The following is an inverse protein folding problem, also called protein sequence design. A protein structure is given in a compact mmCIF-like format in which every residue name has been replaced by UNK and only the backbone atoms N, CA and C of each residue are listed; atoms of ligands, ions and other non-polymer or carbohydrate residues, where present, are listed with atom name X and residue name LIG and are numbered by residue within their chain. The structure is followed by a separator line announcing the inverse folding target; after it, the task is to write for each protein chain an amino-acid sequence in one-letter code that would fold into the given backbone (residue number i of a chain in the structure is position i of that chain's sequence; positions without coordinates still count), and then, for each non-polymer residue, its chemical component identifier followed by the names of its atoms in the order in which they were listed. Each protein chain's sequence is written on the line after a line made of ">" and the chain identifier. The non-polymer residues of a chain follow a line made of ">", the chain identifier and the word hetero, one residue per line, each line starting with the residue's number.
data_IF_965445054436
#
_entry.id   IF_965445054436
#
_cell.length_a   1.000
_cell.length_b   1.000
_cell.length_c   1.000
_cell.angle_alpha   90.00
_cell.angle_beta   90.00
_cell.angle_gamma   90.00
#
_symmetry.space_group_name_H-M   'P 1'
#
loop_
_entity.id
_entity.type
_entity.pdbx_description
1 polymer ?
#
# COMPACT_ATOMS: atom_id res chain seq x y z
N UNK A 1 9.04 21.15 38.85
CA UNK A 1 7.14 20.79 38.05
C UNK A 1 6.74 20.91 36.60
N UNK A 2 7.50 22.22 36.33
CA UNK A 2 6.44 22.47 34.52
C UNK A 2 7.81 21.25 33.62
N UNK A 3 8.75 21.52 33.95
CA UNK A 3 9.64 20.72 32.88
C UNK A 3 9.89 19.64 32.84
N UNK A 4 8.99 18.03 33.68
CA UNK A 4 8.47 16.63 33.82
C UNK A 4 7.21 17.04 33.00
N UNK A 5 6.10 17.70 33.69
CA UNK A 5 5.17 18.01 32.67
C UNK A 5 4.48 18.28 31.36
N UNK A 6 5.75 18.97 30.26
CA UNK A 6 6.30 19.16 29.16
C UNK A 6 6.86 18.17 28.55
N UNK A 7 7.32 17.34 28.72
CA UNK A 7 8.45 16.10 28.70
C UNK A 7 7.06 14.62 28.43
N UNK A 8 6.81 14.74 29.42
CA UNK A 8 5.47 14.01 29.39
C UNK A 8 4.37 13.85 28.38
N UNK A 9 4.18 15.18 27.93
CA UNK A 9 2.73 15.89 27.25
C UNK A 9 3.33 16.19 25.81
N UNK A 10 4.61 16.49 25.66
CA UNK A 10 5.04 16.77 24.89
C UNK A 10 6.20 16.05 23.53
N UNK A 11 5.42 14.57 22.75
CA UNK A 11 6.75 13.92 22.28
C UNK A 11 7.49 14.40 21.67
N UNK A 12 8.95 13.61 22.05
CA UNK A 12 10.21 14.33 21.33
C UNK A 12 10.26 13.90 20.16
N UNK A 13 10.55 14.85 18.88
CA UNK A 13 11.30 14.23 17.79
C UNK A 13 12.30 13.68 17.53
N UNK A 14 12.70 12.73 16.98
CA UNK A 14 13.72 11.72 16.99
C UNK A 14 15.16 12.95 16.55
N UNK A 15 14.43 14.23 16.12
CA UNK A 15 15.91 14.99 15.01
C UNK A 15 16.17 14.16 13.74
N UNK A 16 15.99 13.35 13.72
CA UNK A 16 16.31 13.06 12.15
C UNK A 16 15.22 12.94 11.24
N UNK A 17 16.29 14.23 10.07
CA UNK A 17 15.01 14.30 9.02
C UNK A 17 15.49 13.34 7.85
N UNK A 18 14.97 12.73 7.47
CA UNK A 18 15.58 11.44 5.80
C UNK A 18 15.75 12.70 4.96
N UNK A 19 17.17 12.66 4.69
CA UNK A 19 17.75 12.79 3.63
C UNK A 19 16.72 13.03 2.18
N UNK A 20 16.81 14.60 1.47
CA UNK A 20 15.15 14.47 0.77
C UNK A 20 15.15 13.74 -0.08
N UNK A 21 14.01 12.85 -0.61
CA UNK A 21 14.24 11.60 -1.01
C UNK A 21 14.01 11.98 -2.38
N UNK A 22 13.91 13.07 -3.13
CA UNK A 22 13.90 13.17 -4.54
C UNK A 22 14.78 13.21 -5.66
N UNK A 23 14.66 11.93 -6.25
CA UNK A 23 16.41 11.51 -7.17
C UNK A 23 17.31 12.45 -7.94
N UNK A 24 16.51 13.80 -8.29
CA UNK A 24 17.13 14.91 -8.92
C UNK A 24 17.56 16.56 -7.62
N UNK A 25 17.49 15.99 -6.63
CA UNK A 25 18.30 16.86 -5.68
C UNK A 25 19.63 16.46 -5.98
N UNK A 26 20.69 17.32 -6.27
CA UNK A 26 21.70 17.39 -6.19
C UNK A 26 22.38 18.30 -5.13
N UNK A 27 24.12 18.73 -4.81
CA UNK A 27 24.35 19.58 -3.78
C UNK A 27 24.35 20.87 -4.36
N UNK A 28 24.20 21.21 -5.92
CA UNK A 28 24.32 22.35 -6.03
C UNK A 28 22.76 22.85 -6.16
N UNK A 29 22.11 22.45 -6.16
CA UNK A 29 20.09 22.63 -5.57
C UNK A 29 20.34 22.90 -3.93
N UNK A 30 21.24 21.95 -2.64
CA UNK A 30 21.21 23.02 -1.67
C UNK A 30 21.77 23.75 -1.16
N UNK A 31 23.18 24.06 -2.24
CA UNK A 31 23.45 25.50 -2.06
C UNK A 31 22.71 26.24 -2.54
N UNK A 32 22.02 26.58 -3.44
CA UNK A 32 20.72 27.35 -4.18
C UNK A 32 19.43 27.54 -2.90
N UNK A 33 19.54 26.40 -2.75
CA UNK A 33 18.32 26.68 -1.71
C UNK A 33 18.76 27.59 -0.22
N UNK A 34 19.85 27.09 0.26
CA UNK A 34 21.00 27.91 1.57
C UNK A 34 20.82 29.37 1.30
N UNK A 35 21.29 29.77 -0.07
CA UNK A 35 21.74 30.97 -0.59
C UNK A 35 20.31 31.87 -0.19
N UNK A 36 19.05 31.51 -0.74
CA UNK A 36 17.64 31.61 -0.81
C UNK A 36 17.26 31.83 0.33
N UNK A 37 17.41 31.29 1.29
CA UNK A 37 16.94 31.14 2.69
C UNK A 37 17.96 32.04 3.47
N UNK A 38 19.70 32.34 3.48
CA UNK A 38 20.28 33.25 3.89
C UNK A 38 19.72 34.29 3.54
N UNK A 39 19.87 34.93 1.87
CA UNK A 39 19.26 36.28 1.65
C UNK A 39 17.75 36.40 2.13
N UNK A 40 17.23 35.85 2.38
CA UNK A 40 15.29 35.93 2.88
C UNK A 40 15.44 35.99 4.24
N UNK A 41 16.71 35.42 5.22
CA UNK A 41 16.59 35.76 6.73
C UNK A 41 17.66 36.90 6.98
N UNK A 42 18.05 37.68 5.70
CA UNK A 42 18.47 39.20 5.87
C UNK A 42 17.58 40.17 5.68
N UNK A 43 16.90 39.87 4.38
CA UNK A 43 15.65 40.68 4.63
C UNK A 43 14.98 40.58 5.77
N UNK A 44 14.78 39.75 6.15
CA UNK A 44 13.54 39.29 6.93
C UNK A 44 13.65 40.37 8.14
N UNK A 45 15.08 40.57 8.76
CA UNK A 45 15.78 41.06 9.47
C UNK A 45 15.79 42.80 9.56
N UNK A 46 15.54 43.34 8.67
CA UNK A 46 16.08 44.53 7.77
C UNK A 46 15.04 44.74 6.95
N UNK A 47 13.90 44.82 7.39
CA UNK A 47 12.76 45.06 5.98
C UNK A 47 12.89 46.64 5.53
N UNK A 48 12.39 47.08 4.59
CA UNK A 48 12.86 48.27 3.93
C UNK A 48 14.23 48.27 2.79
N UNK A 49 15.30 47.57 2.99
CA UNK A 49 16.28 47.70 2.49
C UNK A 49 15.79 47.42 0.87
N UNK A 50 16.15 48.21 0.04
CA UNK A 50 16.03 47.64 -1.23
C UNK A 50 17.08 47.03 -1.68
N UNK A 51 18.51 46.85 -1.10
CA UNK A 51 19.34 46.19 -1.90
C UNK A 51 18.89 44.52 -1.65
N UNK A 52 18.72 44.57 -0.45
CA UNK A 52 18.75 43.14 0.42
C UNK A 52 17.53 42.73 -0.47
N UNK A 53 16.66 43.21 -0.42
CA UNK A 53 15.17 42.89 -1.42
C UNK A 53 15.61 42.43 -2.58
N UNK A 54 16.53 43.14 -3.71
CA UNK A 54 17.07 43.04 -4.71
C UNK A 54 17.94 41.47 -4.81
N UNK A 55 18.82 41.71 -4.03
CA UNK A 55 19.40 40.19 -3.53
C UNK A 55 18.89 38.74 -3.28
N UNK A 56 17.54 38.98 -2.52
CA UNK A 56 16.53 37.98 -2.35
C UNK A 56 16.28 37.64 -3.74
N UNK A 57 15.83 38.34 -4.58
CA UNK A 57 14.75 38.43 -5.66
C UNK A 57 15.95 37.50 -6.94
N UNK A 58 17.10 38.15 -6.59
CA UNK A 58 18.34 37.47 -7.59
C UNK A 58 18.40 36.08 -7.13
N UNK A 59 18.81 36.06 -5.75
CA UNK A 59 19.13 34.45 -5.20
C UNK A 59 17.50 33.51 -5.25
N UNK A 60 16.17 34.06 -5.08
CA UNK A 60 15.10 33.30 -5.71
C UNK A 60 15.48 33.11 -7.12
N UNK A 61 15.74 33.79 -8.20
CA UNK A 61 15.65 33.43 -9.36
C UNK A 61 16.15 32.50 -9.85
N UNK A 62 17.98 32.01 -9.05
CA UNK A 62 18.67 31.38 -9.13
C UNK A 62 18.14 29.80 -8.37
N UNK A 63 18.06 30.05 -7.36
CA UNK A 63 17.10 28.51 -6.71
C UNK A 63 16.07 28.62 -7.67
N UNK A 64 15.18 28.97 -8.47
CA UNK A 64 14.57 28.40 -9.03
C UNK A 64 14.52 27.80 -10.12
N UNK A 65 15.98 28.59 -11.05
CA UNK A 65 16.55 27.73 -12.09
C UNK A 65 17.92 26.64 -11.83
N UNK A 66 18.04 26.64 -11.15
CA UNK A 66 18.58 25.38 -10.38
C UNK A 66 17.60 24.56 -10.22
N UNK A 67 16.92 24.46 -9.51
CA UNK A 67 16.00 23.41 -9.02
C UNK A 67 15.07 23.02 -10.64
N UNK A 68 14.77 23.78 -11.68
CA UNK A 68 14.05 23.51 -12.55
C UNK A 68 14.72 22.31 -13.15
N UNK A 69 16.27 22.99 -13.58
CA UNK A 69 17.04 22.20 -14.39
C UNK A 69 17.55 20.94 -13.89
N UNK A 70 17.81 21.00 -12.62
CA UNK A 70 18.37 19.33 -11.69
C UNK A 70 16.83 18.72 -12.28
N UNK A 71 15.76 18.79 -12.18
CA UNK A 71 14.80 18.16 -12.23
C UNK A 71 14.33 17.72 -13.66
N UNK A 72 14.39 18.25 -14.59
CA UNK A 72 13.93 18.66 -16.23
C UNK A 72 15.55 17.42 -16.43
N UNK A 73 16.84 17.82 -16.29
CA UNK A 73 18.06 16.52 -16.02
C UNK A 73 17.73 15.32 -15.49
N UNK A 74 17.49 15.48 -14.53
CA UNK A 74 16.94 13.94 -13.61
C UNK A 74 15.93 13.12 -14.78
N UNK A 75 14.36 13.98 -15.11
CA UNK A 75 13.77 13.32 -16.01
C UNK A 75 13.94 12.74 -17.00
N UNK A 76 14.86 13.62 -17.97
CA UNK A 76 15.63 13.07 -19.41
C UNK A 76 15.96 12.03 -19.01
N UNK A 77 17.12 11.97 -18.46
CA UNK A 77 17.66 10.95 -17.96
C UNK A 77 17.49 9.45 -17.72
N UNK A 78 16.01 9.23 -16.79
CA UNK A 78 15.52 8.26 -16.68
C UNK A 78 14.47 8.27 -17.42
N UNK A 79 13.79 9.05 -18.23
CA UNK A 79 13.12 8.70 -19.64
C UNK A 79 13.82 8.36 -20.59
N UNK A 80 14.81 8.34 -20.38
CA UNK A 80 16.08 7.86 -21.41
C UNK A 80 16.21 6.01 -20.99
N UNK A 81 16.24 5.98 -20.04
CA UNK A 81 16.74 4.42 -19.04
C UNK A 81 15.28 3.43 -19.52
N UNK A 82 14.34 4.46 -19.65
CA UNK A 82 13.29 3.18 -19.61
C UNK A 82 13.07 2.27 -20.75
N UNK A 83 13.01 1.20 -21.05
CA UNK A 83 12.95 0.52 -21.92
C UNK A 83 11.54 -1.17 -21.72
N UNK A 84 11.55 -1.58 -22.55
CA UNK A 84 10.60 -3.08 -22.52
C UNK A 84 10.74 -3.93 -21.71
N UNK A 85 11.81 -4.22 -21.21
CA UNK A 85 12.27 -4.67 -19.87
C UNK A 85 11.98 -3.85 -18.56
N UNK A 86 11.58 -3.02 -18.62
CA UNK A 86 11.63 -1.93 -17.43
C UNK A 86 9.59 -2.19 -16.77
N UNK A 87 9.37 -3.03 -16.08
CA UNK A 87 8.05 -3.06 -15.44
C UNK A 87 7.42 -2.12 -15.04
N UNK A 88 6.27 -1.76 -15.45
CA UNK A 88 5.24 -0.60 -15.12
C UNK A 88 4.92 -0.14 -13.85
N UNK A 89 5.03 -1.38 -12.68
CA UNK A 89 5.45 -1.05 -10.96
C UNK A 89 6.68 -0.52 -10.75
N UNK A 90 7.64 -0.52 -11.13
CA UNK A 90 8.85 0.45 -10.87
C UNK A 90 8.59 1.34 -11.78
N UNK A 91 8.37 1.82 -12.81
CA UNK A 91 8.23 3.25 -13.77
C UNK A 91 7.28 4.21 -12.42
N UNK A 92 6.35 3.48 -12.19
CA UNK A 92 4.79 4.10 -11.31
C UNK A 92 5.73 5.19 -9.93
N UNK A 93 6.79 3.81 -9.39
CA UNK A 93 7.39 4.21 -8.32
C UNK A 93 8.30 5.27 -8.51
N UNK A 94 8.94 4.94 -9.67
CA UNK A 94 10.16 6.28 -9.83
C UNK A 94 9.34 7.58 -10.19
N UNK A 95 8.16 7.48 -10.90
CA UNK A 95 7.72 8.53 -11.00
C UNK A 95 7.39 9.56 -9.90
N UNK A 96 6.68 8.31 -8.40
CA UNK A 96 6.21 9.40 -7.27
C UNK A 96 7.51 9.96 -6.67
N UNK A 97 8.63 8.98 -6.92
CA UNK A 97 9.80 9.61 -6.27
C UNK A 97 10.58 11.30 -6.35
N UNK A 98 10.21 11.09 -8.16
CA UNK A 98 10.48 12.28 -8.72
C UNK A 98 9.48 13.13 -8.52
N UNK A 99 8.11 12.91 -7.93
CA UNK A 99 7.20 13.89 -7.52
C UNK A 99 7.23 14.25 -6.15
N UNK A 100 8.55 13.31 -5.74
CA UNK A 100 8.16 14.04 -4.13
C UNK A 100 6.76 12.76 -3.22
N UNK A 101 6.31 12.38 -3.72
CA UNK A 101 4.88 11.65 -3.13
C UNK A 101 5.31 9.93 -2.71
N UNK A 102 6.69 9.54 -3.05
CA UNK A 102 6.74 8.48 -2.69
C UNK A 102 6.91 8.23 -1.02
N UNK A 103 5.55 7.64 -0.97
CA UNK A 103 5.64 6.97 0.71
C UNK A 103 6.27 5.52 0.40
N UNK A 104 7.31 5.02 0.88
CA UNK A 104 7.55 3.41 1.16
C UNK A 104 6.36 2.75 2.23
N UNK A 105 6.13 1.76 1.82
CA UNK A 105 5.11 0.77 2.46
C UNK A 105 5.75 0.52 3.66
N UNK A 106 4.73 1.21 4.82
CA UNK A 106 5.26 0.55 5.99
C UNK A 106 5.26 -1.06 6.40
N UNK A 107 6.08 -1.60 6.94
CA UNK A 107 6.57 -2.87 7.28
C UNK A 107 5.15 -3.29 8.52
N UNK A 108 4.65 -4.72 8.15
CA UNK A 108 3.27 -4.98 8.71
C UNK A 108 3.84 -4.85 10.25
N UNK A 109 2.69 -4.13 10.87
CA UNK A 109 3.36 -4.67 12.23
C UNK A 109 2.10 -5.12 13.04
N UNK A 110 2.78 -6.11 14.04
CA UNK A 110 1.68 -6.77 15.18
C UNK A 110 1.71 -6.48 16.45
N UNK A 111 0.24 -6.20 17.02
CA UNK A 111 0.47 -6.44 18.62
C UNK A 111 0.21 -7.99 19.16
N UNK A 112 0.91 -8.50 20.10
CA UNK A 112 0.86 -9.79 20.53
C UNK A 112 0.97 -9.37 21.76
N UNK A 113 -0.22 -9.45 23.19
CA UNK A 113 0.41 -9.37 23.89
C UNK A 113 0.62 -7.72 24.82
N UNK A 114 0.49 -6.60 23.59
CA UNK A 114 0.74 -5.90 24.52
C UNK A 114 1.98 -5.21 23.64
N UNK A 115 2.68 -6.06 23.42
CA UNK A 115 4.30 -5.77 22.40
C UNK A 115 4.08 -5.97 21.34
N UNK A 116 5.02 -4.70 20.27
CA UNK A 116 4.64 -4.36 18.68
C UNK A 116 5.97 -5.13 18.28
N UNK A 117 5.39 -6.27 17.63
CA UNK A 117 6.52 -6.80 16.40
C UNK A 117 6.58 -6.45 15.18
N UNK A 118 7.79 -6.03 14.45
CA UNK A 118 7.59 -5.19 13.18
C UNK A 118 8.72 -5.98 12.20
N UNK A 119 9.78 -7.29 12.83
CA UNK A 119 10.05 -8.54 11.99
C UNK A 119 9.24 -9.18 11.46
N UNK A 120 9.56 -8.59 10.03
CA UNK A 120 8.86 -9.71 8.98
C UNK A 120 8.44 -11.22 9.28
N UNK A 121 9.59 -11.56 9.64
CA UNK A 121 9.49 -12.98 9.86
C UNK A 121 8.44 -13.85 10.98
N UNK A 122 9.04 -13.00 11.81
CA UNK A 122 8.12 -13.34 13.36
C UNK A 122 6.37 -12.39 12.91
N UNK A 123 6.22 -11.76 12.66
CA UNK A 123 5.62 -11.99 12.23
C UNK A 123 4.41 -12.73 11.17
N UNK A 124 4.65 -12.74 10.10
CA UNK A 124 4.45 -14.49 9.74
C UNK A 124 4.32 -15.38 10.52
N UNK A 125 5.10 -15.66 11.04
CA UNK A 125 5.18 -17.05 12.27
C UNK A 125 3.79 -16.94 13.19
N UNK A 126 3.49 -15.80 13.47
CA UNK A 126 2.93 -15.35 14.47
C UNK A 126 1.46 -15.17 13.94
N UNK A 127 1.51 -14.80 12.39
CA UNK A 127 0.24 -15.49 11.77
C UNK A 127 -0.23 -16.80 11.23
N UNK A 128 1.02 -17.28 11.37
CA UNK A 128 0.81 -18.86 10.87
C UNK A 128 0.22 -19.50 12.17
N UNK A 129 0.80 -19.14 12.93
CA UNK A 129 0.65 -19.87 14.13
C UNK A 129 -0.90 -19.90 14.53
N UNK A 130 -1.52 -18.28 14.73
CA UNK A 130 -2.86 -18.07 15.16
C UNK A 130 -3.91 -18.67 14.35
N UNK A 131 -3.38 -18.58 12.52
CA UNK A 131 -4.21 -19.52 11.67
C UNK A 131 -4.16 -21.26 12.12
N UNK A 132 -2.98 -21.36 12.46
CA UNK A 132 -2.95 -23.21 12.44
C UNK A 132 -4.15 -23.11 14.11
N UNK A 133 -3.71 -22.27 14.81
CA UNK A 133 -4.70 -22.92 16.00
C UNK A 133 -6.17 -22.56 16.08
N UNK A 134 -6.52 -21.81 15.01
CA UNK A 134 -8.33 -21.73 14.93
C UNK A 134 -8.17 -22.91 13.56
N UNK A 135 -7.84 -22.98 13.24
CA UNK A 135 -7.96 -23.74 12.29
C UNK A 135 -7.36 -25.56 12.84
N UNK A 136 -7.02 -25.53 13.97
CA UNK A 136 -7.27 -26.72 14.84
C UNK A 136 -8.53 -27.34 15.04
N UNK A 137 -8.10 -29.00 14.44
CA UNK A 137 -9.66 -29.97 14.70
C UNK A 137 -10.46 -29.75 15.91
N UNK A 138 -9.16 -29.78 16.90
CA UNK A 138 -9.76 -29.48 18.71
C UNK A 138 -10.40 -27.83 19.11
N UNK A 139 -10.46 -26.90 18.11
CA UNK A 139 -11.18 -26.09 18.42
C UNK A 139 -12.49 -25.50 17.71
N UNK A 140 -12.47 -26.75 17.27
CA UNK A 140 -14.29 -27.00 16.66
C UNK A 140 -15.03 -27.68 17.37
N UNK A 141 -16.37 -27.74 17.62
CA UNK A 141 -17.41 -28.40 17.83
C UNK A 141 -17.53 -29.49 17.46
N UNK A 142 -17.70 -30.54 18.59
CA UNK A 142 -18.09 -31.84 17.91
C UNK A 142 -18.38 -32.60 16.42
N UNK A 143 -19.68 -31.79 16.61
CA UNK A 143 -20.90 -32.03 15.46
C UNK A 143 -20.02 -31.46 14.03
N UNK A 144 -19.24 -30.63 14.40
CA UNK A 144 -18.78 -29.57 13.00
C UNK A 144 -17.96 -30.96 12.65
N UNK A 145 -16.87 -31.01 13.91
CA UNK A 145 -15.56 -31.97 13.47
C UNK A 145 -16.22 -33.39 13.13
N UNK A 146 -17.51 -34.06 12.82
CA UNK A 146 -17.97 -34.97 12.29
C UNK A 146 -17.75 -34.96 11.41
N UNK A 147 -18.87 -33.86 10.81
CA UNK A 147 -19.40 -33.43 9.35
C UNK A 147 -17.84 -33.45 8.33
N UNK A 148 -17.33 -32.72 9.05
CA UNK A 148 -15.61 -32.43 8.13
C UNK A 148 -15.50 -33.54 8.16
N UNK A 149 -15.05 -34.92 9.28
CA UNK A 149 -14.54 -36.09 8.66
C UNK A 149 -14.99 -36.83 8.08
N UNK A 150 -17.00 -37.00 8.00
CA UNK A 150 -17.22 -37.36 6.82
C UNK A 150 -16.98 -37.15 5.16
N UNK A 151 -16.97 -35.40 5.04
CA UNK A 151 -16.90 -34.81 3.71
C UNK A 151 -15.01 -35.02 3.61
N UNK A 152 -14.41 -35.32 4.41
CA UNK A 152 -12.69 -35.25 4.16
C UNK A 152 -12.67 -36.75 3.48
N UNK A 153 -13.40 -38.01 3.99
CA UNK A 153 -13.41 -39.35 3.47
C UNK A 153 -14.26 -39.68 2.51
N UNK A 154 -14.61 -38.94 2.02
CA UNK A 154 -15.28 -38.64 0.59
C UNK A 154 -14.24 -38.91 -0.25
N UNK A 155 -13.82 -39.70 -0.96
CA UNK A 155 -12.84 -39.82 -2.48
C UNK A 155 -13.56 -38.97 -3.26
N UNK A 156 -12.78 -38.08 -3.98
CA UNK A 156 -12.81 -37.24 -5.12
C UNK A 156 -12.86 -37.54 -6.09
N UNK A 157 -14.04 -37.65 -6.74
CA UNK A 157 -13.55 -38.73 -8.49
C UNK A 157 -13.09 -37.32 -9.04
N UNK A 158 -11.77 -37.67 -9.66
CA UNK A 158 -11.57 -36.54 -10.43
C UNK A 158 -11.13 -37.28 -11.90
N UNK A 159 -12.20 -38.20 -12.53
CA UNK A 159 -12.79 -38.38 -13.94
C UNK A 159 -13.43 -37.76 -14.08
N UNK A 160 -12.94 -36.48 -14.54
CA UNK A 160 -13.70 -35.83 -15.53
C UNK A 160 -14.03 -35.83 -16.63
N UNK A 161 -14.82 -35.91 -17.23
CA UNK A 161 -15.40 -35.57 -18.89
C UNK A 161 -14.84 -34.21 -19.52
N UNK A 162 -14.34 -34.15 -20.12
CA UNK A 162 -14.04 -32.68 -21.01
C UNK A 162 -15.45 -31.68 -21.41
N UNK A 163 -16.53 -32.38 -21.37
CA UNK A 163 -17.81 -31.98 -21.79
C UNK A 163 -18.90 -31.42 -20.75
N UNK A 164 -17.83 -31.22 -19.66
CA UNK A 164 -18.80 -30.72 -18.17
C UNK A 164 -18.95 -28.93 -18.46
N UNK A 165 -20.78 -28.82 -18.22
CA UNK A 165 -20.89 -27.61 -18.62
C UNK A 165 -20.02 -26.23 -18.01
N UNK A 166 -19.20 -26.49 -17.34
CA UNK A 166 -17.98 -25.36 -16.99
C UNK A 166 -16.85 -25.72 -17.34
N UNK A 167 -17.12 -26.39 -18.40
CA UNK A 167 -15.89 -26.45 -19.61
C UNK A 167 -15.88 -25.99 -20.77
N UNK A 168 -17.28 -25.79 -21.16
CA UNK A 168 -17.54 -25.21 -22.51
C UNK A 168 -17.46 -23.38 -22.55
N UNK A 169 -17.13 -23.06 -23.74
CA UNK A 169 -16.70 -22.02 -23.60
C UNK A 169 -17.84 -20.64 -23.18
N UNK A 170 -17.10 -19.62 -22.49
CA UNK A 170 -18.21 -18.75 -21.82
C UNK A 170 -18.67 -17.75 -22.84
N UNK A 171 -19.95 -17.63 -22.69
CA UNK A 171 -21.00 -17.07 -23.68
C UNK A 171 -21.32 -15.51 -23.02
N UNK A 172 -21.95 -15.20 -23.60
CA UNK A 172 -22.20 -13.77 -23.10
C UNK A 172 -23.82 -13.51 -22.56
N UNK A 173 -24.32 -14.86 -22.81
CA UNK A 173 -25.08 -14.92 -21.92
C UNK A 173 -24.98 -15.19 -20.24
N UNK A 174 -24.08 -16.24 -20.04
CA UNK A 174 -23.28 -16.66 -18.68
C UNK A 174 -22.63 -15.19 -18.14
N UNK A 175 -22.05 -14.50 -18.68
CA UNK A 175 -21.81 -12.70 -18.40
C UNK A 175 -23.51 -12.11 -17.54
N UNK A 176 -24.61 -12.33 -18.61
CA UNK A 176 -25.70 -11.54 -18.60
C UNK A 176 -26.31 -12.00 -17.11
N UNK A 177 -26.27 -13.26 -17.20
CA UNK A 177 -26.53 -14.01 -15.42
C UNK A 177 -25.90 -13.81 -15.19
N UNK A 178 -24.68 -13.87 -14.99
CA UNK A 178 -23.81 -13.59 -13.52
C UNK A 178 -23.63 -12.38 -13.19
N UNK A 179 -23.91 -11.24 -14.15
CA UNK A 179 -24.10 -10.18 -13.74
C UNK A 179 -25.45 -9.66 -13.30
N UNK A 180 -26.73 -10.64 -13.52
CA UNK A 180 -28.17 -10.33 -12.89
C UNK A 180 -28.09 -10.67 -11.18
N UNK A 181 -27.41 -11.93 -11.18
CA UNK A 181 -27.49 -12.53 -10.03
C UNK A 181 -26.57 -11.63 -9.24
N UNK A 182 -25.68 -11.09 -9.73
CA UNK A 182 -24.45 -10.01 -8.45
C UNK A 182 -25.04 -8.57 -8.39
N UNK A 183 -26.43 -8.19 -9.15
CA UNK A 183 -27.38 -7.07 -8.89
C UNK A 183 -28.41 -7.25 -7.90
N UNK A 184 -28.44 -8.71 -8.00
CA UNK A 184 -29.50 -9.08 -6.78
C UNK A 184 -29.10 -9.40 -5.41
N UNK A 185 -27.52 -9.32 -5.48
CA UNK A 185 -26.39 -8.81 -3.88
C UNK A 185 -26.22 -8.08 -3.48
N UNK A 186 -26.09 -6.81 -4.53
CA UNK A 186 -25.92 -5.32 -4.26
C UNK A 186 -26.66 -4.38 -3.29
N UNK A 187 -28.47 -4.81 -3.60
CA UNK A 187 -29.57 -4.51 -3.03
C UNK A 187 -30.00 -4.91 -1.85
N UNK A 188 -29.54 -5.76 -0.78
CA UNK A 188 -29.68 -6.43 -0.21
C UNK A 188 -28.66 -6.15 1.20
N UNK A 189 -28.03 -4.92 1.51
CA UNK A 189 -26.68 -4.78 2.27
C UNK A 189 -27.05 -5.20 3.40
N UNK A 190 -26.71 -6.40 3.42
CA UNK A 190 -26.03 -7.09 5.35
C UNK A 190 -24.99 -8.38 4.80
N UNK A 191 -24.27 -8.11 5.79
CA UNK A 191 -23.20 -8.68 5.54
C UNK A 191 -23.14 -10.65 6.40
N UNK A 192 -24.17 -11.28 5.22
CA UNK A 192 -24.84 -13.02 5.48
C UNK A 192 -24.49 -12.85 4.16
N UNK A 193 -23.91 -12.64 3.09
CA UNK A 193 -23.50 -13.07 2.01
C UNK A 193 -22.45 -14.40 1.85
N UNK A 194 -21.65 -14.56 2.45
CA UNK A 194 -20.80 -15.46 2.79
C UNK A 194 -21.20 -16.72 3.16
N UNK A 195 -22.60 -17.10 3.55
CA UNK A 195 -23.70 -18.37 3.38
C UNK A 195 -24.24 -18.60 2.67
N UNK A 196 -25.10 -17.54 1.93
CA UNK A 196 -25.82 -17.66 1.04
C UNK A 196 -25.51 -18.05 -0.51
N UNK A 197 -24.11 -17.22 -0.92
CA UNK A 197 -23.51 -18.03 -1.73
C UNK A 197 -22.69 -19.49 -1.77
N UNK A 198 -22.56 -19.86 -0.34
CA UNK A 198 -22.08 -21.36 -0.02
C UNK A 198 -23.34 -22.24 -0.85
N UNK A 199 -24.76 -21.33 0.10
CA UNK A 199 -25.86 -22.37 -0.14
C UNK A 199 -26.31 -22.67 -1.69
N UNK A 200 -26.16 -21.70 -2.36
CA UNK A 200 -26.47 -21.90 -3.89
C UNK A 200 -25.77 -23.08 -4.93
N UNK A 201 -24.21 -22.13 -4.07
CA UNK A 201 -23.20 -23.59 -4.93
C UNK A 201 -23.69 -24.83 -4.19
N UNK A 202 -23.87 -25.04 -2.62
CA UNK A 202 -24.32 -26.07 -1.91
C UNK A 202 -25.52 -26.65 -2.77
N UNK A 203 -26.59 -25.91 -2.82
CA UNK A 203 -27.84 -26.49 -3.61
C UNK A 203 -27.57 -26.79 -5.11
N UNK A 204 -26.73 -26.32 -6.07
CA UNK A 204 -25.95 -27.23 -7.03
C UNK A 204 -25.47 -28.85 -6.47
N UNK A 205 -24.94 -28.52 -5.70
CA UNK A 205 -23.84 -29.31 -5.10
C UNK A 205 -25.26 -30.65 -4.83
N UNK A 206 -26.19 -30.53 -3.73
CA UNK A 206 -27.09 -31.46 -3.67
C UNK A 206 -27.81 -32.21 -5.07
N UNK A 207 -27.30 -32.34 -5.89
CA UNK A 207 -27.61 -33.04 -7.56
C UNK A 207 -26.21 -33.74 -7.79
N UNK A 208 -25.01 -33.61 -6.79
CA UNK A 208 -24.01 -33.97 -6.57
C UNK A 208 -23.08 -35.15 -5.77
N UNK A 209 -23.72 -35.80 -5.30
CA UNK A 209 -24.05 -36.77 -5.15
C UNK A 209 -25.20 -37.82 -5.13
#
# INVERSE_FOLDING_TARGET
>A
MLHSAALNSIPRTSGYFPKRPVPWWSPVCTTAVREKRAAFSRLRRNRGDPTLLEDFRRARARARRVLKEARRASWKAYVSSINTKTPLTQVFRRVCKMAGKFSPSSPPVLKVNGIKIMDGLTVANTMAEAFAKVSSRDSRPLSVRHELRAKERTVLDFTGNENESYNHIFTLRDLHSALSLSAATLLLGQTTSHMQCYDTWVRKRSHFF
#
